data_IF_980747579587
#
_entry.id   IF_980747579587
#
_cell.length_a   1.000
_cell.length_b   1.000
_cell.length_c   1.000
_cell.angle_alpha   90.00
_cell.angle_beta   90.00
_cell.angle_gamma   90.00
#
_symmetry.space_group_name_H-M   'P 1'
#
loop_
_entity.id
_entity.type
_entity.pdbx_description
1 polymer ?
#
# COMPACT_ATOMS: atom_id res chain seq x y z
N UNK A 1 18.49 10.49 11.61
CA UNK A 1 18.25 9.37 10.88
C UNK A 1 17.39 8.24 10.67
N UNK A 2 17.24 7.74 12.45
CA UNK A 2 16.04 6.56 12.83
C UNK A 2 14.70 7.32 12.57
N UNK A 3 14.56 8.52 12.94
CA UNK A 3 12.72 9.01 12.19
C UNK A 3 12.31 8.69 10.90
N UNK A 4 13.56 9.16 10.05
CA UNK A 4 14.15 8.65 8.69
C UNK A 4 13.51 7.39 7.86
N UNK A 5 14.27 6.78 8.30
CA UNK A 5 14.34 5.22 7.91
C UNK A 5 13.17 5.06 8.35
N UNK A 6 12.20 5.25 9.97
CA UNK A 6 11.00 4.72 10.06
C UNK A 6 9.76 5.20 9.54
N UNK A 7 10.23 6.38 8.65
CA UNK A 7 8.88 7.16 7.90
C UNK A 7 9.19 6.01 6.62
N UNK A 8 10.30 6.36 6.18
CA UNK A 8 10.17 5.08 4.83
C UNK A 8 9.55 4.19 4.91
N UNK A 9 10.05 3.24 5.94
CA UNK A 9 9.26 1.89 6.43
C UNK A 9 7.77 1.92 6.27
N UNK A 10 6.92 2.87 7.24
CA UNK A 10 5.54 3.60 6.92
C UNK A 10 5.09 3.58 5.86
N UNK A 11 6.47 4.56 4.84
CA UNK A 11 5.88 4.65 3.36
C UNK A 11 5.55 3.52 2.31
N UNK A 12 6.46 2.82 2.34
CA UNK A 12 6.68 1.55 1.86
C UNK A 12 5.36 0.71 1.75
N UNK A 13 5.35 0.69 3.50
CA UNK A 13 4.21 -0.73 3.53
C UNK A 13 3.43 -0.27 3.28
N UNK A 14 2.83 1.11 3.22
CA UNK A 14 1.36 1.66 2.89
C UNK A 14 0.67 1.89 1.60
N UNK A 15 2.03 2.26 0.90
CA UNK A 15 2.03 1.94 -0.74
C UNK A 15 1.91 0.96 -1.33
N UNK A 16 2.88 -0.44 -0.77
CA UNK A 16 2.57 -1.74 -0.72
C UNK A 16 1.14 -2.23 -0.85
N UNK A 17 0.42 -2.01 0.60
CA UNK A 17 -1.07 -2.00 1.03
C UNK A 17 -1.51 -1.64 0.08
N UNK A 18 -1.99 -0.53 -0.50
CA UNK A 18 -2.39 0.56 -1.95
C UNK A 18 -2.65 -0.53 -2.77
N UNK A 19 -1.03 -0.81 -3.66
CA UNK A 19 -0.78 -1.68 -4.39
C UNK A 19 -1.70 -2.85 -4.42
N UNK A 20 -1.34 -3.69 -3.22
CA UNK A 20 -2.08 -5.17 -3.10
C UNK A 20 -3.24 -5.06 -3.38
N UNK A 21 -4.23 -4.02 -2.86
CA UNK A 21 -5.86 -3.53 -2.48
C UNK A 21 -5.94 -3.66 -4.20
N UNK A 22 -5.34 -2.68 -4.93
CA UNK A 22 -5.54 -2.46 -6.45
C UNK A 22 -5.68 -3.76 -6.83
N UNK A 23 -4.13 -4.31 -6.53
CA UNK A 23 -4.54 -6.07 -7.46
C UNK A 23 -5.55 -6.92 -7.30
N UNK A 24 -5.78 -6.92 -6.12
CA UNK A 24 -6.82 -8.05 -5.44
C UNK A 24 -8.26 -7.57 -6.17
N UNK A 25 -8.39 -5.91 -6.19
CA UNK A 25 -10.00 -5.84 -6.73
C UNK A 25 -10.03 -5.35 -8.03
N UNK A 26 -8.41 -5.36 -8.45
CA UNK A 26 -8.68 -4.92 -10.20
C UNK A 26 -8.69 -6.56 -11.06
N UNK A 27 -8.45 -7.43 -10.19
CA UNK A 27 -8.15 -8.49 -10.94
C UNK A 27 -9.90 -9.67 -11.27
N UNK A 28 -10.79 -8.41 -9.91
CA UNK A 28 -11.88 -9.45 -10.24
C UNK A 28 -12.60 -9.56 -11.64
N UNK A 29 -12.70 -8.79 -12.35
CA UNK A 29 -13.47 -8.91 -13.46
C UNK A 29 -13.13 -10.29 -14.17
N UNK A 30 -11.91 -10.72 -14.51
CA UNK A 30 -11.74 -11.56 -14.89
C UNK A 30 -11.86 -12.91 -14.19
N UNK A 31 -11.52 -12.77 -12.96
CA UNK A 31 -11.50 -13.82 -11.88
C UNK A 31 -13.43 -14.38 -11.81
N UNK A 32 -14.45 -13.07 -12.01
CA UNK A 32 -15.98 -13.32 -11.88
C UNK A 32 -16.24 -14.36 -13.38
N UNK A 33 -15.66 -13.80 -14.22
CA UNK A 33 -16.45 -13.36 -15.93
C UNK A 33 -15.20 -13.82 -16.98
N UNK A 34 -14.20 -14.70 -16.34
CA UNK A 34 -13.81 -14.97 -17.28
C UNK A 34 -13.53 -15.83 -19.01
N UNK A 35 -15.11 -16.16 -18.93
CA UNK A 35 -15.49 -16.16 -20.32
C UNK A 35 -15.95 -15.41 -21.36
N UNK A 36 -16.06 -13.71 -20.77
CA UNK A 36 -16.04 -12.77 -21.51
C UNK A 36 -15.12 -12.35 -22.10
N UNK A 37 -13.86 -12.66 -21.62
CA UNK A 37 -12.59 -12.08 -22.52
C UNK A 37 -11.64 -13.17 -23.62
N UNK A 38 -11.35 -12.66 -24.60
CA UNK A 38 -10.69 -13.25 -25.06
C UNK A 38 -8.89 -13.70 -24.88
N UNK A 39 -8.66 -15.07 -24.40
CA UNK A 39 -7.14 -15.28 -24.18
C UNK A 39 -7.37 -15.81 -22.92
N UNK A 40 -8.76 -15.81 -21.90
CA UNK A 40 -8.54 -16.44 -20.90
C UNK A 40 -9.72 -17.96 -20.29
N UNK A 41 -9.59 -18.44 -21.57
CA UNK A 41 -10.40 -19.25 -21.09
C UNK A 41 -9.39 -20.60 -20.57
N UNK A 42 -8.41 -20.67 -20.53
CA UNK A 42 -8.05 -21.26 -19.56
C UNK A 42 -7.90 -20.67 -18.41
N UNK A 43 -8.11 -19.68 -17.59
CA UNK A 43 -8.19 -19.11 -16.78
C UNK A 43 -10.08 -19.47 -16.47
N UNK A 44 -11.05 -19.63 -17.37
CA UNK A 44 -11.88 -19.91 -17.10
C UNK A 44 -12.45 -21.14 -16.71
N UNK A 45 -11.68 -22.13 -16.63
CA UNK A 45 -11.55 -23.81 -16.09
C UNK A 45 -10.68 -23.76 -14.83
N UNK A 46 -9.71 -22.88 -14.25
CA UNK A 46 -9.39 -22.62 -12.77
C UNK A 46 -9.95 -21.37 -12.32
N UNK A 47 -11.05 -20.77 -12.48
CA UNK A 47 -11.93 -19.79 -12.11
C UNK A 47 -11.87 -19.69 -10.73
N UNK A 48 -12.50 -20.49 -9.82
CA UNK A 48 -12.48 -20.85 -8.47
C UNK A 48 -11.07 -20.35 -7.77
N UNK A 49 -9.99 -20.40 -8.55
CA UNK A 49 -8.33 -20.24 -7.86
C UNK A 49 -8.40 -18.89 -8.00
N UNK A 50 -8.96 -18.13 -9.14
CA UNK A 50 -8.35 -16.63 -8.78
C UNK A 50 -9.69 -16.35 -8.54
N UNK A 51 -10.58 -16.22 -8.19
CA UNK A 51 -11.66 -15.94 -7.19
C UNK A 51 -10.48 -15.93 -5.84
N UNK A 52 -9.95 -17.04 -5.52
CA UNK A 52 -9.23 -17.31 -3.96
C UNK A 52 -8.04 -16.18 -4.17
N UNK A 53 -7.42 -15.93 -5.25
CA UNK A 53 -6.70 -15.15 -5.78
C UNK A 53 -6.97 -13.74 -5.20
N UNK A 54 -8.01 -13.33 -5.86
CA UNK A 54 -8.85 -11.77 -5.64
C UNK A 54 -9.11 -11.72 -3.88
N UNK A 55 -9.82 -12.89 -3.30
CA UNK A 55 -9.93 -12.69 -1.64
C UNK A 55 -8.58 -12.82 -1.13
N UNK A 56 -7.80 -13.42 -1.47
CA UNK A 56 -6.31 -13.52 -0.67
C UNK A 56 -6.08 -12.16 -0.49
N UNK A 57 -5.82 -11.96 -1.77
CA UNK A 57 -4.84 -10.51 -2.09
C UNK A 57 -5.49 -9.45 -1.09
N UNK A 58 -6.63 -9.55 -1.71
CA UNK A 58 -7.76 -8.38 -0.86
C UNK A 58 -7.66 -8.40 0.83
N UNK A 59 -7.57 -9.42 1.02
CA UNK A 59 -7.45 -9.61 2.58
C UNK A 59 -5.94 -9.47 3.35
N UNK A 60 -4.96 -9.72 2.60
CA UNK A 60 -3.83 -9.37 2.61
C UNK A 60 -3.23 -8.04 2.27
N UNK A 61 -3.97 -6.99 1.23
CA UNK A 61 -3.81 -5.50 1.59
C UNK A 61 -4.68 -4.90 2.67
N UNK A 62 -5.77 -5.29 2.78
CA UNK A 62 -6.57 -4.53 4.38
C UNK A 62 -5.28 -5.06 5.59
N UNK A 63 -5.00 -6.72 5.81
CA UNK A 63 -3.75 -6.31 6.92
C UNK A 63 -2.77 -5.68 6.59
N UNK A 64 -2.29 -5.42 5.68
CA UNK A 64 -1.17 -4.58 5.42
C UNK A 64 -1.31 -3.01 5.22
N UNK A 65 -2.94 -2.48 5.46
CA UNK A 65 -3.48 -0.80 5.59
C UNK A 65 -3.48 -0.91 7.05
N UNK A 66 -3.93 -2.53 7.68
CA UNK A 66 -3.48 -2.75 9.68
C UNK A 66 -2.81 -2.47 10.37
N UNK A 67 -1.23 -3.17 9.04
CA UNK A 67 -0.02 -2.95 9.78
C UNK A 67 0.68 -1.25 9.39
N UNK A 68 0.42 -0.81 8.43
CA UNK A 68 0.75 0.74 8.16
C UNK A 68 0.20 1.48 9.42
N UNK A 69 -1.06 1.40 9.70
CA UNK A 69 -1.79 2.31 10.55
C UNK A 69 -0.77 1.52 12.22
N UNK A 70 -0.32 0.29 12.32
CA UNK A 70 0.03 0.22 13.59
C UNK A 70 1.37 0.47 13.76
N UNK A 71 2.00 0.74 12.54
CA UNK A 71 3.20 1.36 12.75
C UNK A 71 3.32 2.94 12.90
N UNK A 72 2.63 3.59 11.72
CA UNK A 72 2.25 4.73 12.74
C UNK A 72 2.19 5.24 13.96
N UNK A 73 1.35 4.53 14.62
CA UNK A 73 0.86 4.70 15.89
C UNK A 73 1.70 4.54 16.88
N UNK A 74 3.00 3.34 15.99
CA UNK A 74 3.92 2.41 17.04
C UNK A 74 3.19 1.81 17.96
N UNK A 75 2.30 0.92 17.72
CA UNK A 75 1.90 -0.40 18.02
C UNK A 75 2.87 -1.38 18.72
N UNK A 76 2.48 -2.02 19.84
CA UNK A 76 3.65 -3.53 19.59
C UNK A 76 2.95 -4.37 18.58
N UNK A 77 3.92 -5.22 18.34
CA UNK A 77 3.66 -6.15 17.03
C UNK A 77 3.88 -5.53 15.70
N UNK A 78 3.58 -4.01 15.75
CA UNK A 78 3.50 -3.49 13.96
C UNK A 78 3.96 -3.73 12.97
N UNK A 79 5.70 -4.41 13.71
CA UNK A 79 6.97 -4.18 12.55
C UNK A 79 6.39 -5.71 12.44
N UNK A 80 6.15 -7.01 13.71
CA UNK A 80 5.62 -8.32 12.82
C UNK A 80 4.62 -8.54 12.01
N UNK A 81 3.52 -8.14 12.32
CA UNK A 81 2.35 -7.76 11.61
C UNK A 81 2.29 -7.04 10.21
N UNK A 82 3.46 -6.26 9.87
CA UNK A 82 3.35 -5.97 8.46
C UNK A 82 4.69 -6.83 7.91
N UNK A 83 5.41 -7.67 8.48
CA UNK A 83 6.13 -9.15 7.90
C UNK A 83 5.42 -9.52 7.49
N UNK A 84 4.33 -10.14 8.72
CA UNK A 84 3.69 -11.25 8.53
C UNK A 84 2.52 -10.99 6.89
N UNK A 85 1.88 -9.26 6.43
CA UNK A 85 1.21 -9.29 5.31
C UNK A 85 2.31 -9.49 3.64
N UNK A 86 3.29 -8.86 4.35
CA UNK A 86 4.42 -8.49 3.25
C UNK A 86 4.92 -10.15 2.85
N UNK A 87 4.91 -11.61 3.84
CA UNK A 87 5.63 -12.52 3.42
C UNK A 87 4.00 -13.57 2.64
N UNK A 88 2.97 -13.12 3.40
CA UNK A 88 1.91 -13.67 2.81
C UNK A 88 1.38 -12.89 1.33
N UNK A 89 1.68 -11.79 1.52
CA UNK A 89 1.52 -11.50 0.10
C UNK A 89 2.51 -11.78 -1.27
N UNK A 90 3.71 -11.87 -0.32
CA UNK A 90 4.68 -12.51 -1.93
C UNK A 90 4.62 -13.66 -2.02
N UNK A 91 3.74 -14.76 -1.03
CA UNK A 91 4.05 -15.98 -1.44
C UNK A 91 2.59 -16.42 -2.45
N UNK A 92 1.38 -15.60 -1.58
CA UNK A 92 0.34 -15.89 -2.64
C UNK A 92 0.65 -14.75 -4.00
N UNK A 93 1.22 -13.90 -4.02
CA UNK A 93 1.76 -13.33 -5.44
C UNK A 93 2.65 -14.20 -6.47
N UNK A 94 3.32 -14.59 -6.02
CA UNK A 94 4.66 -15.89 -6.49
C UNK A 94 3.81 -16.92 -7.33
N UNK A 95 3.11 -17.48 -6.43
CA UNK A 95 2.46 -18.88 -6.78
C UNK A 95 1.61 -17.74 -7.57
N UNK A 96 0.39 -17.19 -7.69
CA UNK A 96 -0.49 -16.76 -8.58
C UNK A 96 0.13 -15.96 -9.92
N UNK A 97 1.33 -15.48 -10.07
CA UNK A 97 2.45 -15.71 -11.18
C UNK A 97 2.80 -16.61 -11.74
N UNK A 98 3.10 -17.81 -11.32
CA UNK A 98 3.78 -18.98 -11.59
C UNK A 98 2.18 -19.55 -12.42
N UNK A 99 0.97 -19.78 -11.58
CA UNK A 99 -0.32 -20.13 -12.29
C UNK A 99 -0.39 -19.18 -13.72
N UNK A 100 -0.20 -17.99 -13.85
CA UNK A 100 -1.02 -17.22 -14.56
C UNK A 100 0.24 -17.64 -15.76
N UNK A 101 1.32 -17.48 -15.50
CA UNK A 101 2.02 -17.69 -16.69
C UNK A 101 2.09 -19.36 -17.13
N UNK A 102 1.72 -20.03 -16.51
CA UNK A 102 1.55 -21.58 -16.96
C UNK A 102 0.36 -21.47 -17.46
N UNK A 103 -0.56 -21.05 -17.56
CA UNK A 103 -2.39 -20.53 -18.34
C UNK A 103 -2.04 -19.87 -19.00
N UNK A 104 -1.39 -19.10 -19.47
CA UNK A 104 -1.63 -18.01 -20.62
C UNK A 104 -0.64 -17.53 -20.54
N UNK A 105 0.78 -17.56 -20.73
CA UNK A 105 1.78 -17.12 -21.21
C UNK A 105 2.38 -15.63 -20.57
N UNK A 106 1.42 -15.16 -19.53
CA UNK A 106 1.58 -13.64 -18.62
C UNK A 106 0.86 -13.68 -17.56
N UNK A 107 1.73 -13.06 -16.79
CA UNK A 107 1.05 -13.32 -15.62
C UNK A 107 0.75 -11.10 -14.91
N UNK A 108 0.68 -10.46 -16.35
CA UNK A 108 0.49 -8.67 -16.11
C UNK A 108 -1.21 -8.67 -15.44
N UNK A 109 -1.59 -7.55 -14.73
CA UNK A 109 -0.26 -7.10 -13.88
C UNK A 109 0.30 -7.21 -12.43
N UNK A 110 -0.27 -8.94 -12.08
CA UNK A 110 0.10 -9.39 -10.75
C UNK A 110 1.48 -9.21 -10.86
N UNK A 111 2.52 -8.80 -12.08
CA UNK A 111 4.22 -8.84 -11.53
C UNK A 111 4.49 -7.58 -10.86
N UNK A 112 3.67 -6.25 -11.22
CA UNK A 112 4.25 -4.81 -10.41
C UNK A 112 4.02 -5.17 -9.09
N UNK A 113 2.82 -6.01 -8.80
CA UNK A 113 2.09 -6.19 -7.21
C UNK A 113 3.10 -6.70 -6.70
N UNK A 114 3.73 -8.20 -6.77
CA UNK A 114 4.41 -8.85 -6.51
C UNK A 114 6.02 -8.32 -6.06
N UNK A 115 6.39 -7.62 -6.90
CA UNK A 115 7.65 -7.00 -6.89
C UNK A 115 7.74 -5.68 -6.20
N UNK A 116 6.93 -4.79 -6.15
CA UNK A 116 6.50 -3.98 -5.42
C UNK A 116 6.50 -4.19 -3.64
N UNK A 117 5.83 -5.79 -3.59
CA UNK A 117 5.93 -6.31 -2.28
C UNK A 117 6.97 -6.88 -2.10
N UNK A 118 7.69 -7.44 -2.61
CA UNK A 118 9.41 -8.01 -2.59
C UNK A 118 10.09 -6.99 -1.84
N UNK A 119 10.05 -5.65 -2.79
CA UNK A 119 10.98 -4.79 -2.68
C UNK A 119 10.89 -4.16 -0.86
N UNK A 120 9.47 -3.86 -0.86
CA UNK A 120 9.23 -3.55 0.50
C UNK A 120 9.43 -4.77 1.33
N UNK A 121 9.43 -5.96 1.69
CA UNK A 121 9.61 -7.17 2.33
C UNK A 121 11.30 -6.84 2.52
N UNK A 122 12.48 -6.47 1.30
CA UNK A 122 13.77 -6.61 1.29
C UNK A 122 13.72 -5.45 2.01
N UNK A 123 13.43 -4.31 2.24
CA UNK A 123 13.72 -3.14 3.04
C UNK A 123 13.04 -3.16 4.55
N UNK A 124 11.99 -3.78 4.84
CA UNK A 124 11.59 -4.64 6.22
C UNK A 124 12.52 -5.61 6.58
N UNK A 125 12.92 -6.47 6.34
CA UNK A 125 14.27 -7.36 6.72
C UNK A 125 15.32 -6.45 6.63
N UNK A 126 15.62 -5.60 6.02
CA UNK A 126 17.08 -4.53 6.28
C UNK A 126 16.70 -3.52 7.75
N UNK A 127 15.65 -3.27 7.91
CA UNK A 127 14.92 -2.50 9.38
C UNK A 127 14.93 -3.46 10.06
N UNK A 128 14.42 -4.63 10.12
CA UNK A 128 14.94 -5.91 11.20
C UNK A 128 16.42 -5.73 11.63
N UNK A 129 17.08 -6.16 10.89
CA UNK A 129 18.61 -6.19 11.56
C UNK A 129 18.94 -5.50 13.03
N UNK A 130 19.55 -6.29 13.61
CA UNK A 130 19.81 -5.60 14.89
C UNK A 130 20.29 -4.27 15.28
N UNK A 131 21.26 -3.88 14.68
CA UNK A 131 21.74 -2.65 14.09
C UNK A 131 21.05 -1.48 13.57
N UNK A 132 19.86 -1.80 12.86
CA UNK A 132 19.20 -1.01 12.43
C UNK A 132 17.96 -0.84 13.08
N UNK A 133 17.20 -2.20 13.67
CA UNK A 133 16.03 -1.91 14.53
C UNK A 133 16.46 -0.43 15.32
N UNK A 134 17.80 -0.76 16.15
CA UNK A 134 17.64 0.36 17.07
C UNK A 134 17.74 1.56 16.99
N UNK A 135 18.02 1.98 15.58
CA UNK A 135 17.93 2.92 14.88
C UNK A 135 16.65 3.33 14.80
N UNK A 136 15.77 2.68 14.00
CA UNK A 136 14.39 2.79 13.57
C UNK A 136 13.84 3.25 14.83
N UNK A 137 13.65 2.42 15.68
CA UNK A 137 11.87 1.85 16.94
C UNK A 137 11.05 2.69 16.43
N UNK A 138 10.20 1.63 16.04
CA UNK A 138 8.72 1.50 15.47
C UNK A 138 8.19 2.01 16.96
N UNK A 139 8.18 1.68 17.72
CA UNK A 139 7.32 2.06 19.06
C UNK A 139 7.75 3.45 19.64
N UNK A 140 8.67 4.17 19.56
CA UNK A 140 9.17 5.96 20.18
C UNK A 140 8.47 6.58 18.65
N UNK A 141 8.14 7.56 18.89
CA UNK A 141 7.80 9.01 18.18
C UNK A 141 6.82 9.78 18.78
N UNK A 142 6.94 11.03 19.03
CA UNK A 142 6.12 12.00 18.76
C UNK A 142 5.28 12.09 17.98
N UNK A 143 3.90 12.69 18.47
CA UNK A 143 3.00 12.67 18.43
C UNK A 143 2.59 13.90 16.95
N UNK A 144 3.15 14.44 16.41
CA UNK A 144 3.26 15.41 15.12
C UNK A 144 4.56 14.02 13.68
N UNK A 145 5.51 13.33 14.41
CA UNK A 145 5.89 12.77 13.34
C UNK A 145 5.34 11.38 13.16
N UNK A 146 4.16 10.93 14.05
CA UNK A 146 3.20 9.79 14.19
C UNK A 146 2.27 10.43 12.85
N UNK A 147 1.73 11.66 13.19
CA UNK A 147 0.37 12.18 12.04
C UNK A 147 0.95 12.72 10.44
N UNK A 148 2.66 13.01 10.46
CA UNK A 148 3.09 13.62 9.42
C UNK A 148 3.12 12.46 8.62
N UNK A 149 3.90 11.39 9.10
CA UNK A 149 4.13 10.01 8.36
C UNK A 149 2.71 9.25 7.75
N UNK A 150 1.57 9.37 8.94
CA UNK A 150 0.71 8.94 7.90
C UNK A 150 0.16 9.85 6.95
N UNK A 151 0.06 11.03 6.94
CA UNK A 151 -0.30 12.01 5.93
C UNK A 151 0.04 11.94 5.03
N UNK A 152 1.43 11.97 4.84
CA UNK A 152 1.95 11.48 3.37
C UNK A 152 2.14 10.31 2.41
N UNK A 153 2.12 9.03 3.67
CA UNK A 153 1.34 7.97 3.30
C UNK A 153 0.44 7.74 2.51
N UNK A 154 -0.84 8.47 3.17
CA UNK A 154 -2.11 8.78 2.70
C UNK A 154 -2.33 9.24 1.17
N UNK A 155 -1.30 10.41 1.15
CA UNK A 155 -0.51 11.35 0.13
C UNK A 155 -0.33 10.22 -1.20
N UNK A 156 0.63 10.07 -0.96
CA UNK A 156 1.45 8.78 -1.82
C UNK A 156 0.46 7.91 -2.11
N UNK A 157 0.05 7.19 -1.45
CA UNK A 157 -1.20 5.91 -1.49
C UNK A 157 -2.59 6.73 -2.67
N UNK A 158 -2.89 8.21 -2.15
CA UNK A 158 -3.76 8.97 -2.88
C UNK A 158 -3.43 9.04 -4.00
N UNK A 159 -1.76 9.33 -4.71
CA UNK A 159 -1.51 9.67 -6.00
C UNK A 159 -1.51 8.45 -6.91
N UNK A 160 -1.40 7.71 -5.62
CA UNK A 160 -1.38 5.75 -6.78
C UNK A 160 -2.61 5.63 -7.33
N UNK A 161 -3.45 5.71 -6.74
CA UNK A 161 -5.07 5.88 -7.23
C UNK A 161 -5.59 6.37 -7.88
N UNK A 162 -5.11 7.64 -8.21
CA UNK A 162 -5.18 8.64 -9.15
C UNK A 162 -4.45 8.63 -10.51
N UNK A 163 -3.30 7.97 -10.29
CA UNK A 163 -2.51 7.37 -11.44
C UNK A 163 -2.89 6.01 -12.47
N UNK A 164 -3.36 5.41 -11.71
CA UNK A 164 -3.78 4.07 -12.37
C UNK A 164 -4.29 4.11 -13.11
N UNK A 165 -5.68 5.09 -13.95
CA UNK A 165 -5.60 5.16 -15.51
C UNK A 165 -4.36 5.42 -16.19
N UNK A 166 -3.26 5.94 -16.14
CA UNK A 166 -2.47 6.48 -16.98
C UNK A 166 -1.49 5.25 -17.20
N UNK A 167 -1.15 4.23 -16.49
CA UNK A 167 -0.68 2.99 -16.36
C UNK A 167 -1.29 1.10 -16.37
N UNK A 168 -2.10 1.39 -15.90
CA UNK A 168 -3.47 0.29 -16.08
C UNK A 168 -3.99 0.58 -17.54
N UNK A 169 -4.81 1.52 -17.67
CA UNK A 169 -5.34 1.65 -18.91
C UNK A 169 -5.05 0.92 -20.36
N UNK A 170 -4.00 1.26 -20.67
CA UNK A 170 -3.34 0.72 -21.89
C UNK A 170 -2.82 -0.76 -21.92
N UNK A 171 -2.84 -1.27 -20.49
CA UNK A 171 -2.75 -2.81 -20.15
C UNK A 171 -4.36 -3.85 -20.21
N UNK A 172 -5.61 -2.87 -20.19
CA UNK A 172 -6.63 -3.51 -19.94
C UNK A 172 -7.78 -3.20 -20.88
N UNK A 173 -7.29 -3.08 -22.50
CA UNK A 173 -8.11 -2.77 -23.79
C UNK A 173 -8.36 -4.25 -23.82
N UNK A 174 -9.76 -4.36 -24.15
CA UNK A 174 -10.25 -5.76 -24.54
C UNK A 174 -11.60 -5.26 -25.16
N UNK A 175 -11.49 -6.08 -27.06
CA UNK A 175 -12.24 -6.42 -27.70
C UNK A 175 -13.20 -4.27 -28.15
N UNK A 176 -11.93 -3.33 -28.21
CA UNK A 176 -12.05 -1.91 -27.96
C UNK A 176 -12.22 -1.56 -26.85
N UNK A 177 -12.70 -2.11 -25.76
CA UNK A 177 -13.26 -1.62 -24.41
C UNK A 177 -12.16 -1.46 -23.24
N UNK A 178 -11.76 -0.09 -22.91
CA UNK A 178 -10.71 -0.43 -21.61
C UNK A 178 -11.79 -0.35 -20.15
N UNK A 179 -11.08 -1.82 -19.49
CA UNK A 179 -11.85 -2.39 -18.68
C UNK A 179 -10.92 -1.96 -17.45
N UNK A 180 -10.13 -1.01 -17.26
CA UNK A 180 -9.91 0.07 -16.44
C UNK A 180 -10.76 0.64 -16.06
N UNK A 181 -11.54 1.54 -16.79
CA UNK A 181 -12.72 2.18 -16.85
C UNK A 181 -13.86 1.58 -16.08
N UNK A 182 -14.23 0.91 -15.30
CA UNK A 182 -14.86 0.58 -14.72
C UNK A 182 -14.66 0.82 -13.36
N UNK A 183 -13.44 0.85 -12.78
CA UNK A 183 -12.68 1.07 -11.85
C UNK A 183 -12.47 2.70 -11.53
N UNK A 184 -12.47 3.21 -12.73
CA UNK A 184 -12.24 4.83 -12.78
C UNK A 184 -12.75 5.65 -11.69
N UNK A 185 -13.68 5.73 -11.86
CA UNK A 185 -14.81 6.83 -10.77
C UNK A 185 -14.53 6.47 -9.32
N UNK A 186 -14.05 5.31 -8.74
CA UNK A 186 -13.74 4.31 -7.35
C UNK A 186 -12.68 4.67 -7.42
N UNK A 187 -11.58 4.55 -8.15
CA UNK A 187 -9.89 5.50 -7.85
C UNK A 187 -9.67 7.22 -7.99
N UNK A 188 -10.89 7.63 -8.59
CA UNK A 188 -10.58 9.26 -8.17
C UNK A 188 -11.56 9.85 -6.97
N UNK A 189 -12.31 8.59 -6.72
CA UNK A 189 -12.80 9.40 -5.70
C UNK A 189 -11.74 9.21 -4.02
N UNK A 190 -11.70 7.72 -4.09
CA UNK A 190 -10.67 7.02 -2.98
C UNK A 190 -9.01 7.67 -2.64
N UNK A 191 -8.80 7.88 -4.44
CA UNK A 191 -7.35 8.60 -4.35
C UNK A 191 -7.79 10.42 -4.00
N UNK A 192 -8.27 10.66 -4.22
CA UNK A 192 -9.33 12.58 -3.86
C UNK A 192 -9.30 12.07 -2.11
N UNK A 193 -10.20 11.63 -1.63
CA UNK A 193 -10.36 11.14 -0.23
C UNK A 193 -8.59 10.96 0.51
N UNK A 194 -7.99 10.15 -0.03
CA UNK A 194 -6.59 10.20 0.30
C UNK A 194 -5.60 10.89 0.57
N UNK A 195 -5.93 11.75 -0.59
CA UNK A 195 -5.11 13.21 -0.37
C UNK A 195 -5.48 14.39 0.32
N UNK A 196 -7.08 14.59 0.19
CA UNK A 196 -7.68 15.64 1.18
C UNK A 196 -7.21 14.94 2.36
N UNK A 197 -7.25 13.74 3.14
CA UNK A 197 -7.60 13.44 4.64
C UNK A 197 -5.48 13.48 4.78
N UNK A 198 -5.07 12.95 3.47
CA UNK A 198 -3.16 13.22 3.66
C UNK A 198 -2.83 15.09 4.28
N UNK A 199 -3.36 15.79 3.33
CA UNK A 199 -3.08 16.87 3.05
C UNK A 199 -3.60 17.72 4.67
N UNK A 200 -4.64 17.24 5.14
CA UNK A 200 -5.19 17.62 6.67
C UNK A 200 -4.60 17.52 7.31
N UNK A 201 -4.10 15.85 7.45
CA UNK A 201 -2.96 15.53 9.08
C UNK A 201 -1.63 15.92 8.42
N UNK A 202 -1.15 16.69 7.10
CA UNK A 202 0.49 17.27 7.27
C UNK A 202 0.01 18.50 7.83
N UNK A 203 -1.23 19.70 7.60
CA UNK A 203 -1.49 20.71 7.98
C UNK A 203 -1.53 21.19 8.95
N UNK A 204 -2.35 19.98 10.02
CA UNK A 204 -2.44 19.41 10.84
C UNK A 204 -1.25 19.88 12.06
N UNK A 205 -0.56 18.76 11.52
CA UNK A 205 1.24 18.52 12.18
C UNK A 205 2.31 19.86 11.91
N UNK A 206 1.91 20.83 11.40
CA UNK A 206 2.61 21.60 10.42
C UNK A 206 2.23 22.48 11.75
N UNK A 207 0.52 23.02 11.95
CA UNK A 207 0.38 23.88 13.03
C UNK A 207 0.40 23.71 14.14
N UNK A 208 0.08 22.09 14.49
CA UNK A 208 0.66 22.16 15.97
C UNK A 208 2.08 21.86 16.30
N UNK A 209 2.66 22.33 15.99
CA UNK A 209 4.45 22.07 16.29
C UNK A 209 4.54 23.58 15.67
N UNK A 210 4.11 24.47 14.91
CA UNK A 210 4.35 26.08 15.43
C UNK A 210 4.08 26.65 16.67
N UNK A 211 2.44 26.36 16.96
CA UNK A 211 2.00 26.55 18.32
C UNK A 211 3.01 25.85 19.10
N UNK A 212 3.08 24.89 19.56
CA UNK A 212 4.17 24.15 20.75
C UNK A 212 5.53 25.35 21.01
N UNK A 213 5.97 25.20 19.69
CA UNK A 213 7.00 26.06 19.49
C UNK A 213 7.24 27.52 20.17
N UNK A 214 5.83 27.65 19.99
CA UNK A 214 5.83 29.81 20.48
C UNK A 214 5.37 29.52 21.23
N UNK A 215 4.67 28.48 22.51
CA UNK A 215 4.77 28.30 23.81
C UNK A 215 6.02 28.63 24.72
N UNK A 216 7.10 27.46 24.28
CA UNK A 216 8.40 27.40 23.97
C UNK A 216 9.07 28.37 24.45
N UNK A 217 9.00 29.21 23.48
CA UNK A 217 9.89 30.28 23.59
C UNK A 217 9.57 31.35 24.48
N UNK A 218 7.92 31.53 24.69
CA UNK A 218 7.25 32.40 25.71
C UNK A 218 7.68 31.83 27.02
N UNK A 219 7.68 30.78 27.68
CA UNK A 219 7.87 30.47 28.84
C UNK A 219 9.39 30.69 29.01
N UNK A 220 10.33 30.48 28.06
CA UNK A 220 11.72 30.59 28.48
C UNK A 220 12.51 32.07 28.56
N UNK A 221 11.36 33.10 28.14
CA UNK A 221 11.31 34.41 28.05
C UNK A 221 11.07 35.10 29.41
N UNK A 222 10.26 34.78 30.31
CA UNK A 222 9.52 34.38 31.24
C UNK A 222 10.43 34.00 32.65
N UNK A 223 11.00 32.94 32.32
CA UNK A 223 12.32 32.47 33.24
C UNK A 223 13.40 33.20 33.83
N UNK A 224 13.86 34.20 32.52
CA UNK A 224 15.02 35.55 32.70
C UNK A 224 14.86 36.45 33.42
#
# INVERSE_FOLDING_TARGET
MGKFLRFIGILFMGLTAAFTILGGVGTTCVALDATKYEGMEAIAQFQWLYIFYVLATTAIGILGIRGTIALVRGKENAYRDALIALISGTVIGIVHILTSRSLRGSSMPVDMVVYATVITLIVFLILGLPKVKQLVDFEKSDHNGKTAAGGMTAIVAGMLFLSVQMWAGPTHIFDGVNLADHFHTQMMVGGGILLVVGLGLLIYAAVSSATVNEIAVQDSSISA
#
